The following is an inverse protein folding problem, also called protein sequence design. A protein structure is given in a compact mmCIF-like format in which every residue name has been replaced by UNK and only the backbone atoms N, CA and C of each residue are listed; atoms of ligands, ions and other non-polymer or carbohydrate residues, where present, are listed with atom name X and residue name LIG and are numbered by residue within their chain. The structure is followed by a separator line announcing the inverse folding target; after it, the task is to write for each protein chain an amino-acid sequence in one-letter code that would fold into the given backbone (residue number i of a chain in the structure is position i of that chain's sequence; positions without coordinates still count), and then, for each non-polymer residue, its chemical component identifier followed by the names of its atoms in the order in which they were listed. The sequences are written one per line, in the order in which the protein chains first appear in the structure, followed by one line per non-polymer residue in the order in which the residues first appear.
data_IF_684632913664
#
_entry.id   IF_684632913664
#
_cell.length_a   1.000
_cell.length_b   1.000
_cell.length_c   1.000
_cell.angle_alpha   90.00
_cell.angle_beta   90.00
_cell.angle_gamma   90.00
#
_symmetry.space_group_name_H-M   'P 1'
#
loop_
_entity.id
_entity.type
_entity.pdbx_description
1 polymer ?
#
# COMPACT_ATOMS: atom_id res chain seq x y z
N UNK A 1 -1.89 27.12 1.88
CA UNK A 1 -3.52 26.46 2.37
C UNK A 1 -4.17 27.58 1.57
N UNK A 2 -4.95 27.33 1.01
CA UNK A 2 -6.62 27.91 0.70
C UNK A 2 -7.62 28.16 1.53
N UNK A 3 -8.21 28.83 1.53
CA UNK A 3 -9.48 28.66 2.67
C UNK A 3 -10.22 27.31 2.37
N UNK A 4 -10.70 26.73 1.92
CA UNK A 4 -11.25 25.50 1.38
C UNK A 4 -10.11 24.43 2.12
N UNK A 5 -8.89 24.06 2.04
CA UNK A 5 -8.15 23.50 2.02
C UNK A 5 -8.25 23.41 4.02
N UNK A 6 -8.26 24.55 4.11
CA UNK A 6 -8.12 25.08 6.10
C UNK A 6 -9.36 24.74 6.57
N UNK A 7 -10.57 24.66 6.04
CA UNK A 7 -12.00 23.91 6.63
C UNK A 7 -11.68 22.55 6.37
N UNK A 8 -11.14 22.18 5.37
CA UNK A 8 -10.86 20.52 5.39
C UNK A 8 -9.78 19.96 6.08
N UNK A 9 -8.83 20.92 6.87
CA UNK A 9 -7.85 20.66 7.85
C UNK A 9 -8.62 20.25 9.21
N UNK A 10 -9.15 21.66 9.38
CA UNK A 10 -10.22 21.27 10.93
C UNK A 10 -10.94 20.22 11.33
N UNK A 11 -11.59 20.02 10.29
CA UNK A 11 -12.48 18.85 9.99
C UNK A 11 -12.14 17.68 10.26
N UNK A 12 -10.98 17.24 9.46
CA UNK A 12 -9.61 16.11 9.49
C UNK A 12 -9.06 16.21 10.86
N UNK A 13 -8.82 17.38 11.34
CA UNK A 13 -7.71 16.59 12.49
C UNK A 13 -8.97 16.78 13.99
N UNK A 14 -10.03 17.18 13.63
CA UNK A 14 -11.39 17.23 14.82
C UNK A 14 -12.02 15.58 14.60
N UNK A 15 -11.64 15.01 13.30
CA UNK A 15 -12.42 13.56 13.29
C UNK A 15 -10.53 12.67 13.94
N UNK A 16 -9.69 12.95 14.00
CA UNK A 16 -8.64 12.43 14.41
C UNK A 16 -8.46 12.61 15.89
N UNK A 17 -8.67 13.40 16.20
CA UNK A 17 -8.44 13.91 17.92
C UNK A 17 -10.03 13.01 18.38
N UNK A 18 -11.48 13.04 17.96
CA UNK A 18 -12.38 12.45 17.86
C UNK A 18 -12.28 10.64 18.46
N UNK A 19 -11.22 10.32 17.20
CA UNK A 19 -10.61 9.00 17.12
C UNK A 19 -9.68 8.44 18.06
N UNK A 20 -9.07 9.74 18.81
CA UNK A 20 -7.89 9.16 19.46
C UNK A 20 -6.51 9.01 19.09
N UNK A 21 -6.57 9.00 17.84
CA UNK A 21 -5.69 8.46 16.69
C UNK A 21 -3.99 9.74 16.61
N UNK A 22 -4.66 11.50 17.21
CA UNK A 22 -4.01 12.31 17.44
C UNK A 22 -4.07 12.84 18.62
N UNK A 23 -3.08 13.50 19.21
CA UNK A 23 -3.45 14.60 20.47
C UNK A 23 -2.47 15.78 20.61
N UNK A 24 -2.74 16.98 21.03
CA UNK A 24 -1.53 17.77 21.61
C UNK A 24 -0.54 17.83 21.79
N UNK A 25 -0.02 18.19 20.93
CA UNK A 25 1.70 17.87 21.74
C UNK A 25 2.60 18.99 21.89
N UNK A 26 3.88 19.23 22.88
CA UNK A 26 5.06 19.98 23.29
C UNK A 26 6.12 19.53 22.70
N UNK A 27 5.97 18.67 21.68
CA UNK A 27 7.40 17.84 21.54
C UNK A 27 7.91 19.27 20.49
N UNK A 28 9.80 19.00 20.58
CA UNK A 28 11.01 19.65 19.93
C UNK A 28 10.84 19.31 18.38
N UNK A 29 10.00 18.33 17.82
CA UNK A 29 9.76 17.91 16.18
C UNK A 29 8.37 18.53 15.70
N UNK A 30 8.33 18.37 14.80
CA UNK A 30 7.25 19.23 13.98
C UNK A 30 7.50 18.87 12.15
N UNK A 31 6.62 18.13 11.93
CA UNK A 31 6.68 17.91 10.37
C UNK A 31 5.48 18.66 9.94
N UNK A 32 5.50 19.31 8.74
CA UNK A 32 4.62 20.21 8.03
C UNK A 32 3.55 19.28 7.51
N UNK A 33 2.69 19.67 6.90
CA UNK A 33 1.39 19.00 6.74
C UNK A 33 0.96 19.78 5.06
N UNK A 34 0.75 18.70 4.33
CA UNK A 34 0.20 19.11 3.12
C UNK A 34 -1.06 18.32 2.80
N UNK A 35 -1.87 18.35 1.80
CA UNK A 35 -2.94 17.93 1.23
C UNK A 35 -2.41 17.01 -0.36
N UNK A 36 -2.91 15.87 -0.05
CA UNK A 36 -2.71 15.03 -1.29
C UNK A 36 -4.46 14.30 -2.15
N UNK A 37 -4.85 15.10 -3.47
CA UNK A 37 -5.99 14.94 -4.37
C UNK A 37 -5.74 13.38 -4.15
N UNK A 38 -7.06 12.56 -3.82
CA UNK A 38 -7.14 11.21 -4.17
C UNK A 38 -7.65 11.41 -5.61
N UNK A 39 -8.49 9.84 -5.80
CA UNK A 39 -8.87 9.90 -7.29
C UNK A 39 -10.30 10.25 -7.29
N UNK A 40 -10.95 10.39 -6.06
CA UNK A 40 -12.41 10.91 -5.86
C UNK A 40 -12.36 12.38 -5.88
N UNK A 41 -11.03 13.04 -6.05
CA UNK A 41 -11.26 14.47 -6.01
C UNK A 41 -11.34 15.26 -4.36
N UNK A 42 -11.27 13.61 -3.53
CA UNK A 42 -11.17 14.32 -2.03
C UNK A 42 -9.85 14.46 -1.16
N UNK A 43 -9.65 15.41 -0.43
CA UNK A 43 -7.94 15.46 -0.02
C UNK A 43 -7.67 15.03 1.04
N UNK A 44 -6.93 14.67 1.14
CA UNK A 44 -6.03 13.70 2.28
C UNK A 44 -4.78 14.96 3.15
N UNK A 45 -5.40 14.28 4.10
CA UNK A 45 -4.09 15.41 4.84
C UNK A 45 -2.98 14.31 5.21
N UNK A 46 -1.79 14.53 4.67
CA UNK A 46 -0.93 13.82 4.88
C UNK A 46 0.56 14.57 5.38
N UNK A 47 1.47 14.47 5.95
CA UNK A 47 2.68 14.50 7.10
C UNK A 47 3.85 14.26 6.09
N UNK A 48 4.51 15.25 5.52
CA UNK A 48 5.88 15.59 5.22
C UNK A 48 7.04 14.98 6.57
N UNK A 49 7.21 13.31 6.71
CA UNK A 49 8.19 13.15 7.13
C UNK A 49 9.47 12.62 6.50
N UNK A 50 9.51 13.27 5.17
CA UNK A 50 11.03 13.40 5.05
C UNK A 50 12.12 13.34 5.73
N UNK A 51 12.21 14.33 6.28
CA UNK A 51 13.19 14.57 7.25
C UNK A 51 13.56 13.56 8.16
N UNK A 52 12.14 13.37 9.20
CA UNK A 52 12.69 12.31 9.82
C UNK A 52 13.01 10.77 9.67
N UNK A 53 12.60 10.83 8.42
CA UNK A 53 12.63 9.23 7.67
C UNK A 53 14.58 9.44 6.90
N UNK A 54 14.97 10.34 7.05
CA UNK A 54 16.43 10.51 6.38
C UNK A 54 17.48 9.67 8.38
N UNK A 55 16.88 10.42 9.25
CA UNK A 55 17.13 9.97 10.56
C UNK A 55 17.08 8.84 10.78
N UNK A 56 16.06 8.39 10.29
CA UNK A 56 15.06 6.45 10.62
C UNK A 56 16.36 5.67 10.22
N UNK A 57 16.71 4.57 11.11
CA UNK A 57 17.35 3.37 10.52
C UNK A 57 16.40 2.76 10.11
N UNK A 58 17.02 2.16 8.81
CA UNK A 58 15.79 1.57 8.09
C UNK A 58 15.62 0.19 8.19
N UNK A 59 13.93 -0.51 8.58
CA UNK A 59 14.25 -1.31 8.93
C UNK A 59 14.23 -2.24 7.65
N UNK A 60 14.95 -3.64 7.52
CA UNK A 60 15.49 -4.57 6.76
C UNK A 60 13.98 -6.03 6.67
N UNK A 61 12.93 -5.42 7.20
CA UNK A 61 11.87 -6.76 7.24
C UNK A 61 11.56 -7.03 5.27
N UNK A 62 12.02 -8.02 4.91
CA UNK A 62 11.69 -8.33 3.49
C UNK A 62 10.37 -8.60 3.44
N UNK A 63 9.87 -7.47 2.38
CA UNK A 63 8.77 -7.54 1.39
C UNK A 63 8.58 -8.34 0.67
N UNK A 64 7.02 -9.15 0.39
CA UNK A 64 7.35 -11.01 -0.29
C UNK A 64 7.21 -10.38 -1.48
N UNK A 65 7.88 -10.81 -2.51
CA UNK A 65 8.22 -11.07 -3.75
C UNK A 65 6.74 -11.78 -4.57
N UNK A 66 6.34 -10.51 -5.08
CA UNK A 66 5.44 -10.26 -5.74
C UNK A 66 4.43 -11.52 -6.88
N UNK A 67 5.65 -12.17 -7.38
CA UNK A 67 5.80 -13.24 -8.30
C UNK A 67 5.97 -14.32 -7.59
N UNK A 68 6.23 -14.58 -6.51
CA UNK A 68 5.88 -15.62 -5.28
C UNK A 68 4.81 -15.63 -4.68
N UNK A 69 4.12 -14.61 -4.28
CA UNK A 69 2.70 -14.54 -4.18
C UNK A 69 1.63 -14.91 -5.82
N UNK A 70 1.73 -14.57 -6.34
CA UNK A 70 1.28 -15.33 -7.70
C UNK A 70 1.48 -16.63 -7.85
N UNK A 71 2.66 -17.37 -7.62
CA UNK A 71 2.74 -18.66 -8.16
C UNK A 71 1.83 -19.72 -6.59
N UNK A 72 1.60 -19.16 -5.14
CA UNK A 72 0.72 -19.71 -4.38
C UNK A 72 -0.22 -19.63 -4.96
N UNK A 73 -0.85 -19.01 -5.83
CA UNK A 73 -2.17 -18.77 -6.23
C UNK A 73 -2.58 -20.13 -7.53
N UNK A 74 -1.94 -20.56 -7.98
CA UNK A 74 -2.03 -21.82 -8.91
C UNK A 74 -2.88 -23.21 -8.45
N UNK A 75 -3.86 -23.39 -9.19
CA UNK A 75 -4.94 -24.11 -8.99
C UNK A 75 -6.59 -23.55 -8.16
N UNK A 76 -6.17 -22.57 -7.28
CA UNK A 76 -7.51 -21.39 -6.77
C UNK A 76 -8.24 -21.44 -7.38
N UNK A 77 -10.00 -21.16 -7.21
CA UNK A 77 -10.73 -20.81 -8.21
C UNK A 77 -11.77 -20.19 -7.44
N UNK A 78 -12.06 -19.57 -5.86
CA UNK A 78 -12.75 -18.98 -5.44
C UNK A 78 -11.74 -18.33 -4.96
N UNK A 79 -12.44 -16.83 -4.52
CA UNK A 79 -11.35 -15.65 -3.90
C UNK A 79 -12.00 -14.97 -3.11
N UNK A 80 -11.68 -14.52 -2.12
CA UNK A 80 -12.30 -13.32 -1.23
C UNK A 80 -10.78 -11.94 -0.78
N UNK A 81 -11.30 -10.89 -1.22
CA UNK A 81 -10.18 -10.03 -0.95
C UNK A 81 -10.55 -9.28 0.53
N UNK A 82 -9.52 -9.23 1.30
CA UNK A 82 -10.31 -8.03 2.53
C UNK A 82 -9.12 -7.14 2.67
N UNK A 83 -9.73 -6.04 3.01
CA UNK A 83 -9.33 -5.00 2.85
C UNK A 83 -9.43 -4.19 4.44
N UNK A 84 -8.30 -4.16 4.69
CA UNK A 84 -7.66 -3.15 6.05
C UNK A 84 -8.36 -1.80 6.31
N UNK A 85 -9.30 -1.47 7.50
CA UNK A 85 -9.81 -0.30 7.95
C UNK A 85 -8.48 0.95 8.09
N UNK A 86 -7.98 1.54 7.49
CA UNK A 86 -6.81 2.30 7.87
C UNK A 86 -6.04 1.49 8.30
N UNK A 87 -5.75 0.26 7.66
CA UNK A 87 -4.38 -0.54 8.48
C UNK A 87 -3.32 0.21 9.28
N UNK A 88 -2.62 0.92 9.30
CA UNK A 88 -1.68 1.57 9.63
C UNK A 88 -2.32 2.10 11.08
N UNK A 89 -2.89 2.70 10.94
CA UNK A 89 -3.93 3.20 12.31
C UNK A 89 -4.70 2.57 13.18
N UNK A 90 -4.19 1.06 12.78
CA UNK A 90 -4.72 0.52 13.92
C UNK A 90 -3.39 -0.34 14.58
N UNK A 91 -2.69 0.01 14.64
CA UNK A 91 -1.13 -0.13 15.56
C UNK A 91 -0.90 1.25 16.61
N UNK A 92 -0.84 0.54 17.62
CA UNK A 92 -0.13 2.27 18.41
C UNK A 92 1.15 2.30 18.33
N UNK A 93 1.92 3.19 18.20
CA UNK A 93 3.11 4.27 18.47
C UNK A 93 3.42 3.61 19.80
N UNK A 94 5.23 3.51 19.94
CA UNK A 94 5.61 3.08 21.25
C UNK A 94 5.75 4.32 22.24
N UNK A 95 5.58 4.73 23.19
CA UNK A 95 5.40 6.07 23.89
C UNK A 95 6.04 6.99 24.25
N UNK A 96 7.32 6.35 23.97
CA UNK A 96 8.77 6.79 23.58
C UNK A 96 9.13 7.33 22.28
N UNK A 97 7.99 7.22 21.10
CA UNK A 97 8.36 7.70 19.82
C UNK A 97 7.24 8.44 19.35
N UNK A 98 6.53 8.44 19.63
CA UNK A 98 5.05 9.43 20.14
C UNK A 98 5.61 10.72 19.64
N UNK A 99 6.09 11.49 20.14
CA UNK A 99 6.26 12.58 20.15
C UNK A 99 7.15 13.09 18.84
N UNK A 100 8.36 12.08 18.25
CA UNK A 100 8.57 11.51 16.75
C UNK A 100 8.03 12.26 15.52
N UNK A 101 6.52 11.82 15.91
CA UNK A 101 5.65 11.88 14.98
C UNK A 101 4.98 13.22 14.84
N UNK A 102 5.38 14.07 15.63
CA UNK A 102 4.50 15.78 15.85
C UNK A 102 4.88 16.33 14.41
N UNK A 103 3.47 16.78 14.33
CA UNK A 103 2.92 17.98 13.01
C UNK A 103 2.51 19.29 13.50
N UNK A 104 3.19 20.55 12.66
CA UNK A 104 2.55 21.43 12.67
C UNK A 104 1.59 21.97 11.92
N UNK A 105 0.55 22.34 12.42
CA UNK A 105 -0.59 23.33 11.58
C UNK A 105 -1.24 24.81 12.02
N UNK A 106 -1.72 25.16 11.20
CA UNK A 106 -2.02 26.17 11.74
C UNK A 106 -3.10 27.38 12.67
N UNK A 107 -2.96 25.29 13.51
CA UNK A 107 -4.12 25.35 14.85
C UNK A 107 -3.58 24.96 15.85
N UNK A 108 -2.18 24.54 15.81
CA UNK A 108 -1.18 23.92 17.16
C UNK A 108 -0.11 23.12 16.37
N UNK A 109 0.14 22.19 17.57
CA UNK A 109 1.49 20.81 17.17
C UNK A 109 0.56 19.82 17.56
N UNK A 110 0.54 18.86 17.02
CA UNK A 110 -0.18 17.64 17.20
C UNK A 110 0.97 16.26 17.02
N UNK A 111 0.70 15.28 17.62
CA UNK A 111 1.32 13.97 17.48
C UNK A 111 0.35 12.50 17.21
N UNK A 112 0.93 12.00 16.83
CA UNK A 112 0.20 10.45 16.59
C UNK A 112 0.39 9.59 18.05
N UNK A 113 -0.74 9.02 18.03
CA UNK A 113 -0.41 7.84 18.93
C UNK A 113 -0.49 6.77 18.62
N UNK A 114 -1.29 6.52 17.32
CA UNK A 114 -1.45 5.30 16.68
C UNK A 114 -0.30 5.45 15.16
N UNK A 115 0.28 4.68 14.54
CA UNK A 115 1.38 4.63 13.33
C UNK A 115 0.49 5.34 11.98
N UNK A 116 0.93 6.85 11.68
CA UNK A 116 0.52 7.20 10.61
C UNK A 116 1.35 6.39 9.27
N UNK A 117 0.60 7.43 7.63
CA UNK A 117 1.40 6.92 6.69
C UNK A 117 2.57 7.83 6.83
N UNK A 118 2.81 7.47 5.72
CA UNK A 118 4.86 8.62 5.53
C UNK A 118 5.64 7.90 6.57
N UNK A 119 5.65 7.62 7.46
CA UNK A 119 7.07 6.68 8.15
C UNK A 119 7.85 5.84 7.61
N UNK A 120 8.72 5.70 6.87
CA UNK A 120 9.43 4.81 6.56
C UNK A 120 9.53 3.50 6.92
N UNK A 121 9.34 3.26 7.75
CA UNK A 121 9.57 1.91 8.86
C UNK A 121 7.82 1.31 9.14
N UNK A 122 7.05 1.83 8.42
CA UNK A 122 5.52 1.21 8.72
C UNK A 122 4.93 0.46 7.64
N UNK A 123 5.32 0.05 6.58
CA UNK A 123 5.32 -1.23 5.81
C UNK A 123 6.19 -2.35 6.38
N UNK A 124 7.05 -2.05 7.11
CA UNK A 124 8.07 -3.12 7.49
C UNK A 124 7.29 -3.94 8.69
N UNK A 125 6.52 -2.75 9.79
CA UNK A 125 6.34 -3.28 10.80
C UNK A 125 5.06 -3.44 10.72
N UNK A 126 4.39 -2.94 10.36
CA UNK A 126 3.06 -4.16 9.34
C UNK A 126 3.00 -5.14 8.55
N UNK A 127 3.75 -5.25 7.95
CA UNK A 127 3.99 -6.96 7.02
C UNK A 127 4.74 -7.52 8.40
N UNK A 128 5.46 -7.21 9.36
CA UNK A 128 5.67 -8.38 10.71
C UNK A 128 4.89 -8.60 11.30
N UNK A 129 3.65 -7.58 11.99
CA UNK A 129 2.45 -7.91 12.34
C UNK A 129 1.27 -9.28 11.55
N UNK A 130 1.33 -8.63 10.55
CA UNK A 130 0.56 -9.08 9.48
C UNK A 130 1.01 -10.90 9.41
N UNK A 131 2.06 -11.02 8.73
CA UNK A 131 2.65 -12.09 9.14
C UNK A 131 2.79 -12.81 10.40
N UNK A 132 3.10 -12.28 11.33
CA UNK A 132 2.78 -12.98 12.41
C UNK A 132 1.19 -13.32 12.68
N UNK A 133 0.20 -12.52 12.12
CA UNK A 133 -1.05 -12.72 12.57
C UNK A 133 -1.45 -14.23 11.60
N UNK A 134 -0.93 -14.02 10.77
CA UNK A 134 -1.45 -15.48 9.80
C UNK A 134 -0.46 -16.34 9.67
N UNK A 135 0.39 -16.21 9.95
CA UNK A 135 1.51 -17.57 10.37
C UNK A 135 1.26 -18.88 9.78
N UNK A 136 0.57 -19.41 9.92
CA UNK A 136 -0.49 -20.54 10.42
C UNK A 136 -0.98 -21.01 9.09
N UNK A 137 -1.27 -19.81 7.99
CA UNK A 137 -2.32 -20.25 7.36
C UNK A 137 -1.35 -19.61 5.98
N UNK A 138 -0.31 -18.81 5.63
CA UNK A 138 0.14 -18.59 4.81
C UNK A 138 0.98 -19.23 4.06
N UNK A 139 0.99 -19.11 2.79
CA UNK A 139 1.33 -20.40 1.86
C UNK A 139 0.21 -21.75 1.52
N UNK A 140 -0.67 -21.66 2.69
CA UNK A 140 -1.62 -22.67 2.14
C UNK A 140 -3.10 -22.24 2.13
N UNK A 141 -3.35 -20.89 2.08
CA UNK A 141 -5.02 -20.43 1.52
C UNK A 141 -4.97 -19.09 1.64
N UNK A 142 -3.94 -18.31 2.18
CA UNK A 142 -4.11 -16.83 2.10
C UNK A 142 -2.78 -15.86 2.31
N UNK A 143 -3.06 -15.38 1.26
CA UNK A 143 -1.56 -13.94 0.97
C UNK A 143 -2.22 -12.89 1.21
N UNK A 144 -0.86 -12.52 2.08
CA UNK A 144 -1.11 -10.73 3.12
C UNK A 144 -0.27 -9.67 2.21
N UNK A 145 -0.67 -8.73 1.40
CA UNK A 145 0.63 -7.69 0.83
C UNK A 145 0.03 -6.20 2.00
N UNK A 146 0.54 -6.06 2.40
CA UNK A 146 0.43 -4.42 3.94
C UNK A 146 -0.86 -4.89 3.77
N UNK A 147 -2.03 -3.83 3.68
CA UNK A 147 -3.38 -3.91 4.11
C UNK A 147 -4.15 -4.94 3.14
N UNK A 148 -3.52 -5.69 1.84
CA UNK A 148 -4.45 -6.30 2.06
C UNK A 148 -4.48 -8.26 1.89
N UNK A 149 -5.60 -8.59 2.64
CA UNK A 149 -5.53 -9.84 2.70
C UNK A 149 -6.62 -10.66 1.61
N UNK A 150 -5.41 -11.63 1.00
CA UNK A 150 -6.36 -12.54 -0.34
C UNK A 150 -6.46 -13.77 0.31
N UNK A 151 -7.94 -14.05 0.13
CA UNK A 151 -7.98 -15.60 0.49
C UNK A 151 -8.20 -16.78 -0.66
N UNK A 152 -7.55 -17.27 -0.74
CA UNK A 152 -8.20 -18.74 -1.67
C UNK A 152 -8.12 -19.83 -1.63
N UNK A 153 -8.58 -20.74 -2.46
CA UNK A 153 -9.50 -22.37 -2.28
C UNK A 153 -9.33 -22.72 -3.65
N UNK A 154 -9.90 -24.01 -3.37
CA UNK A 154 -10.15 -24.71 -4.88
C UNK A 154 -11.46 -24.86 -4.86
N UNK A 155 -12.02 -24.94 -3.93
CA UNK A 155 -13.71 -24.46 -4.18
C UNK A 155 -14.66 -24.38 -3.16
N UNK A 156 -16.01 -23.98 -3.34
CA UNK A 156 -16.42 -23.28 -2.24
C UNK A 156 -16.42 -23.90 -0.74
N UNK A 157 -16.66 -25.09 -0.46
CA UNK A 157 -16.56 -25.81 0.63
C UNK A 157 -15.29 -25.51 1.54
N UNK A 158 -14.19 -25.31 0.96
CA UNK A 158 -12.95 -25.32 1.54
C UNK A 158 -12.87 -23.61 1.68
N UNK A 159 -13.54 -22.69 0.89
CA UNK A 159 -13.08 -21.43 1.01
C UNK A 159 -14.24 -20.78 1.96
N UNK A 160 -15.21 -21.52 2.13
CA UNK A 160 -16.40 -21.35 3.37
C UNK A 160 -15.25 -21.55 4.90
N UNK A 161 -14.63 -22.53 4.96
CA UNK A 161 -13.18 -22.51 6.04
C UNK A 161 -12.89 -21.54 6.20
N UNK A 162 -12.00 -21.78 5.10
CA UNK A 162 -10.72 -20.79 5.51
C UNK A 162 -11.00 -18.79 5.64
N UNK A 163 -12.65 -18.74 5.20
CA UNK A 163 -12.75 -17.74 5.21
C UNK A 163 -13.35 -17.10 7.07
N UNK A 164 -13.72 -18.49 7.31
CA UNK A 164 -14.29 -18.04 8.70
C UNK A 164 -12.78 -17.86 9.86
N UNK A 165 -11.64 -18.90 9.83
CA UNK A 165 -10.70 -18.96 9.93
C UNK A 165 -10.08 -17.80 9.89
N UNK A 166 -10.22 -17.04 8.94
CA UNK A 166 -9.84 -15.16 8.77
C UNK A 166 -10.57 -14.66 9.40
N UNK A 167 -11.45 -14.49 9.36
CA UNK A 167 -12.69 -13.72 10.15
C UNK A 167 -12.22 -13.57 12.20
N UNK A 168 -12.20 -15.05 12.53
CA UNK A 168 -11.84 -15.33 13.71
C UNK A 168 -10.46 -14.68 14.06
N UNK A 169 -9.27 -14.66 13.24
CA UNK A 169 -8.07 -14.10 13.38
C UNK A 169 -8.16 -13.15 13.38
N UNK A 170 -8.96 -11.90 12.23
CA UNK A 170 -8.93 -10.90 12.52
C UNK A 170 -9.82 -10.36 14.17
N UNK A 171 -11.02 -11.18 14.43
CA UNK A 171 -11.49 -10.90 15.44
C UNK A 171 -10.95 -10.70 16.74
N UNK A 172 -10.20 -12.11 16.50
CA UNK A 172 -8.91 -12.37 17.75
C UNK A 172 -7.78 -11.28 18.31
N UNK A 173 -7.26 -10.72 16.96
CA UNK A 173 -6.22 -9.98 17.22
C UNK A 173 -6.84 -8.13 16.98
N UNK A 174 -8.14 -7.99 17.16
CA UNK A 174 -8.83 -6.41 16.79
C UNK A 174 -8.66 -5.93 16.02
N UNK A 175 -8.27 -6.78 14.42
CA UNK A 175 -7.84 -6.10 13.19
C UNK A 175 -9.57 -5.76 12.36
N UNK A 176 -9.99 -4.36 12.09
CA UNK A 176 -11.17 -4.26 11.63
C UNK A 176 -11.04 -3.95 10.13
N UNK A 177 -11.92 -4.57 9.43
CA UNK A 177 -11.84 -4.39 7.50
C UNK A 177 -12.77 -3.71 7.68
N UNK A 178 -12.93 -3.24 6.30
CA UNK A 178 -13.75 -1.96 5.31
C UNK A 178 -14.22 -2.56 4.58
N UNK A 179 -15.69 -3.13 5.17
CA UNK A 179 -16.15 -4.41 4.44
C UNK A 179 -16.85 -3.65 3.19
N UNK A 180 -16.82 -2.12 2.86
CA UNK A 180 -17.06 -1.22 1.70
C UNK A 180 -16.05 -1.35 0.64
N UNK A 181 -15.20 -2.26 0.98
CA UNK A 181 -13.64 -2.20 0.24
C UNK A 181 -13.28 -3.64 0.08
N UNK A 182 -13.94 -5.11 0.56
CA UNK A 182 -13.80 -6.21 0.80
C UNK A 182 -14.64 -6.72 -0.40
N UNK A 183 -14.19 -7.90 -0.82
CA UNK A 183 -14.79 -8.51 -2.14
C UNK A 183 -14.80 -10.32 -1.51
N UNK A 184 -15.78 -10.82 -1.95
CA UNK A 184 -15.86 -12.29 -1.31
C UNK A 184 -16.63 -13.15 -2.26
N UNK A 185 -16.39 -14.14 -2.08
CA UNK A 185 -16.76 -15.72 -3.29
C UNK A 185 -16.75 -15.05 -4.94
N UNK A 186 -15.78 -14.48 -4.79
CA UNK A 186 -15.12 -13.97 -6.52
C UNK A 186 -14.18 -15.45 -7.22
N UNK A 187 -15.13 -15.37 -8.52
CA UNK A 187 -13.70 -16.55 -9.69
C UNK A 187 -12.61 -15.62 -10.37
N UNK A 188 -12.65 -14.06 -9.96
CA UNK A 188 -11.63 -13.28 -10.29
C UNK A 188 -11.70 -12.29 -9.20
N UNK A 189 -10.48 -11.85 -8.96
CA UNK A 189 -10.01 -10.97 -8.33
C UNK A 189 -8.94 -10.27 -8.24
N UNK A 190 -9.02 -8.89 -8.50
CA UNK A 190 -8.04 -7.73 -8.79
C UNK A 190 -7.12 -7.64 -7.35
N UNK A 191 -5.37 -8.00 -7.87
CA UNK A 191 -4.76 -7.99 -6.68
C UNK A 191 -3.55 -7.62 -7.03
N UNK A 192 -3.41 -6.41 -6.58
CA UNK A 192 -1.29 -5.92 -6.83
C UNK A 192 -1.34 -5.45 -8.24
N UNK A 193 -2.37 -5.12 -8.61
CA UNK A 193 -2.35 -4.51 -10.13
C UNK A 193 -2.28 -5.45 -11.12
N UNK A 194 -3.10 -6.77 -10.77
CA UNK A 194 -3.71 -8.24 -11.81
C UNK A 194 -4.53 -8.85 -11.13
N UNK A 195 -4.91 -9.09 -12.20
CA UNK A 195 -6.22 -10.52 -12.41
C UNK A 195 -5.59 -11.55 -11.94
N UNK A 196 -6.28 -12.23 -11.02
CA UNK A 196 -6.10 -13.50 -11.28
C UNK A 196 -7.73 -14.38 -10.67
N UNK A 197 -7.50 -15.23 -11.77
CA UNK A 197 -7.98 -16.47 -11.75
C UNK A 197 -8.11 -17.87 -11.60
N UNK A 198 -9.05 -18.41 -11.91
CA UNK A 198 -8.38 -20.53 -12.21
C UNK A 198 -7.43 -20.85 -13.51
N UNK A 199 -7.93 -19.53 -14.43
CA UNK A 199 -7.29 -19.99 -15.39
C UNK A 199 -5.78 -19.04 -15.22
N UNK A 200 -5.09 -18.05 -14.56
CA UNK A 200 -3.77 -17.90 -14.35
C UNK A 200 -4.29 -16.63 -14.10
N UNK A 201 -2.65 -15.70 -14.05
CA UNK A 201 -2.65 -14.02 -13.69
C UNK A 201 -2.57 -13.13 -14.82
N UNK A 202 -3.32 -12.63 -14.67
CA UNK A 202 -3.07 -11.66 -15.88
C UNK A 202 -3.05 -9.71 -15.71
N UNK A 203 -2.56 -8.96 -16.19
CA UNK A 203 -2.44 -7.86 -16.13
C UNK A 203 -3.57 -7.17 -15.67
N UNK A 204 -4.33 -5.88 -15.18
CA UNK A 204 -5.38 -5.47 -14.86
C UNK A 204 -5.12 -4.53 -16.19
N UNK A 205 -6.42 -4.19 -16.83
CA UNK A 205 -6.47 -3.49 -18.19
C UNK A 205 -6.49 -2.04 -17.97
N UNK A 206 -6.96 -1.66 -16.37
CA UNK A 206 -6.61 -0.05 -16.52
C UNK A 206 -5.35 0.01 -15.84
N UNK A 207 -4.68 -1.27 -15.47
CA UNK A 207 -2.76 -0.78 -15.86
C UNK A 207 -2.09 -0.75 -17.43
N UNK A 208 -2.59 -1.30 -18.42
CA UNK A 208 -2.45 -1.58 -19.53
C UNK A 208 -2.83 -0.32 -19.97
N UNK A 209 -3.36 0.29 -20.37
CA UNK A 209 -3.93 1.60 -20.12
C UNK A 209 -2.93 2.87 -19.79
N UNK A 210 -2.60 2.48 -18.60
CA UNK A 210 -1.35 3.70 -18.28
C UNK A 210 0.04 3.79 -18.76
N UNK A 211 0.02 2.52 -19.44
CA UNK A 211 1.52 2.03 -20.19
C UNK A 211 0.91 2.79 -21.62
N UNK A 212 0.22 2.32 -21.91
CA UNK A 212 -0.21 2.69 -23.36
C UNK A 212 -0.27 3.92 -23.56
N UNK A 213 -1.54 4.37 -22.86
CA UNK A 213 -1.27 6.32 -23.12
C UNK A 213 -0.34 6.67 -22.41
N UNK A 214 1.07 6.13 -22.02
CA UNK A 214 2.08 7.06 -21.69
C UNK A 214 2.98 8.03 -22.51
N UNK A 215 3.16 9.32 -22.88
CA UNK A 215 3.70 10.10 -23.09
C UNK A 215 4.98 9.75 -23.78
N UNK A 216 5.31 10.33 -24.50
CA UNK A 216 7.01 9.62 -25.23
C UNK A 216 7.98 10.51 -24.33
N UNK A 217 8.81 9.30 -23.66
CA UNK A 217 9.78 10.30 -22.88
C UNK A 217 10.99 11.01 -23.31
N UNK A 218 10.71 12.50 -22.93
CA UNK A 218 11.54 13.51 -22.99
C UNK A 218 12.52 13.55 -23.19
N UNK A 219 13.25 12.85 -22.14
CA UNK A 219 14.63 13.02 -20.62
C UNK A 219 14.78 11.32 -20.35
N UNK A 220 16.22 11.07 -19.59
CA UNK A 220 17.00 9.72 -19.44
C UNK A 220 15.98 9.46 -17.76
N UNK A 221 15.30 10.62 -17.39
CA UNK A 221 14.52 10.59 -15.72
C UNK A 221 13.10 10.50 -16.51
N UNK A 222 12.18 10.48 -17.44
CA UNK A 222 10.89 10.16 -17.76
C UNK A 222 11.48 8.32 -18.27
N UNK A 223 12.60 8.09 -19.13
CA UNK A 223 12.74 7.04 -19.52
C UNK A 223 12.74 5.65 -18.27
N UNK A 224 13.66 6.20 -17.43
CA UNK A 224 14.00 5.44 -16.34
C UNK A 224 12.22 5.37 -15.42
N UNK A 225 11.46 6.27 -15.26
CA UNK A 225 9.79 6.15 -15.13
C UNK A 225 8.98 5.34 -15.61
N UNK A 226 9.33 5.34 -17.13
CA UNK A 226 8.43 4.49 -17.97
C UNK A 226 8.94 3.07 -18.07
N UNK A 227 10.17 2.75 -17.64
CA UNK A 227 11.13 1.58 -17.82
C UNK A 227 10.84 0.79 -16.28
N UNK A 228 10.70 1.76 -15.32
CA UNK A 228 9.72 0.83 -14.01
C UNK A 228 8.63 0.55 -14.05
N UNK A 229 7.26 1.53 -14.76
CA UNK A 229 6.29 0.55 -14.33
C UNK A 229 5.96 -0.23 -15.63
N UNK A 230 6.86 0.19 -16.84
CA UNK A 230 6.20 -1.49 -17.81
C UNK A 230 7.31 -2.33 -17.31
N UNK A 231 8.21 -2.39 -16.99
CA UNK A 231 9.25 -3.25 -15.97
C UNK A 231 8.44 -3.85 -14.78
N UNK A 232 7.86 -3.51 -14.25
CA UNK A 232 6.98 -4.33 -13.14
C UNK A 232 5.68 -5.33 -13.85
N UNK A 233 5.06 -4.89 -15.37
CA UNK A 233 4.56 -6.59 -16.17
C UNK A 233 5.23 -6.58 -16.71
N UNK A 234 6.49 -6.78 -16.33
CA UNK A 234 7.85 -7.76 -17.68
C UNK A 234 7.06 -8.86 -17.97
N UNK A 235 6.63 -9.49 -17.01
CA UNK A 235 6.20 -11.03 -17.09
C UNK A 235 5.24 -11.37 -18.17
N UNK A 236 4.59 -10.29 -18.50
CA UNK A 236 3.29 -10.31 -19.26
C UNK A 236 3.37 -9.88 -20.67
N UNK A 237 5.05 -8.90 -20.92
CA UNK A 237 5.33 -8.67 -22.51
C UNK A 237 6.52 -9.71 -22.96
N UNK A 238 6.12 -10.21 -23.81
CA UNK A 238 6.85 -11.09 -24.82
C UNK A 238 8.30 -10.58 -25.21
N UNK A 239 9.76 -11.03 -24.53
CA UNK A 239 10.48 -10.01 -25.17
C UNK A 239 11.15 -8.66 -24.50
N UNK A 240 10.13 -8.46 -23.25
CA UNK A 240 10.55 -7.18 -22.88
C UNK A 240 12.13 -6.28 -22.89
N UNK A 241 12.87 -7.44 -22.43
CA UNK A 241 14.55 -7.12 -22.70
C UNK A 241 14.92 -6.81 -24.14
N UNK A 242 14.16 -7.23 -25.00
CA UNK A 242 14.81 -6.35 -26.36
C UNK A 242 14.19 -5.66 -26.98
N UNK A 243 12.62 -5.18 -26.27
CA UNK A 243 12.14 -4.37 -26.39
C UNK A 243 12.83 -2.83 -25.52
N UNK A 244 12.95 -3.42 -24.53
CA UNK A 244 13.13 -2.21 -23.68
C UNK A 244 15.29 -1.45 -24.28
N UNK A 245 15.73 -2.49 -24.94
CA UNK A 245 16.89 -2.56 -25.10
C UNK A 245 17.31 -0.46 -25.30
N UNK A 246 16.57 -0.38 -26.71
CA UNK A 246 17.08 1.11 -27.13
C UNK A 246 16.82 1.89 -26.74
N UNK A 247 15.90 2.05 -25.36
CA UNK A 247 15.43 2.99 -23.94
C UNK A 247 16.63 3.05 -23.19
N UNK A 248 17.30 1.57 -22.69
CA UNK A 248 17.94 1.16 -21.84
C UNK A 248 19.21 1.63 -22.08
N UNK A 249 19.70 2.01 -23.67
CA UNK A 249 21.09 2.39 -23.94
C UNK A 249 21.22 3.93 -23.90
N UNK A 250 19.98 4.81 -23.80
CA UNK A 250 19.48 6.12 -23.71
C UNK A 250 20.18 6.23 -22.21
N UNK A 251 20.07 6.04 -21.04
CA UNK A 251 20.38 5.76 -20.17
C UNK A 251 21.76 5.99 -19.57
N UNK A 252 22.88 5.56 -20.62
CA UNK A 252 24.31 5.04 -20.49
C UNK A 252 24.80 6.81 -20.28
N UNK A 253 25.54 6.90 -19.73
CA UNK A 253 26.08 8.09 -19.46
C UNK A 253 26.91 8.76 -20.89
N UNK A 254 27.49 8.25 -21.85
CA UNK A 254 28.38 8.70 -22.79
C UNK A 254 26.99 8.74 -24.26
N UNK A 255 25.85 8.34 -23.97
CA UNK A 255 24.92 8.31 -25.00
C UNK A 255 24.40 9.45 -24.89
N UNK A 256 23.76 10.22 -25.75
CA UNK A 256 23.45 11.31 -26.26
C UNK A 256 21.97 11.24 -26.61
N UNK A 257 21.09 12.10 -25.64
CA UNK A 257 19.80 11.84 -25.61
C UNK A 257 18.81 12.23 -26.72
N UNK A 258 18.50 11.46 -28.01
CA UNK A 258 18.18 12.18 -29.51
C UNK A 258 16.56 11.11 -29.52
#
# INVERSE_FOLDING_TARGET
MDVEELKELKKQLKEQIEKGFIRPSSSSWGAPVLFVEKKDSSKRLVMDYRSLNEVTIKNKYPLPNINDLFDQLKGAKVFSKIDLRSGYFQLKIREEDIPKTAFTTRYGLYEYTVMPFGLTNAPAYFMTMMNKVFMEYLDKFVVVFIDDILIYSKDDAEHEKHLHLIMEKLREHKLYAKFSKCEFWLDRVGFLGHIVSAEGVTVDPSKVAAVTEWESPKNAGEIRSFLGLAGYYRRFIENFSKIAKPMTELLKKDKKFI
#
